data_IF_703476884329
#
_entry.id   IF_703476884329
#
_cell.length_a   1.000
_cell.length_b   1.000
_cell.length_c   1.000
_cell.angle_alpha   90.00
_cell.angle_beta   90.00
_cell.angle_gamma   90.00
#
_symmetry.space_group_name_H-M   'P 1'
#
loop_
_entity.id
_entity.type
_entity.pdbx_description
1 polymer ?
#
# COMPACT_ATOMS: atom_id res chain seq x y z
N UNK A 1 -22.89 5.71 12.13
CA UNK A 1 -22.16 6.10 11.52
C UNK A 1 -20.78 5.72 10.35
N UNK A 2 -21.06 4.35 10.18
CA UNK A 2 -20.66 2.93 9.41
C UNK A 2 -21.44 3.51 8.29
N UNK A 3 -22.92 3.42 7.97
CA UNK A 3 -23.28 3.42 6.95
C UNK A 3 -23.01 4.51 6.09
N UNK A 4 -23.04 5.87 6.45
CA UNK A 4 -22.55 7.12 5.62
C UNK A 4 -20.96 6.49 4.95
N UNK A 5 -20.27 6.37 5.47
CA UNK A 5 -18.85 5.95 4.92
C UNK A 5 -19.09 4.89 3.87
N UNK A 6 -19.20 3.64 4.17
CA UNK A 6 -19.77 2.75 3.16
C UNK A 6 -20.46 3.17 1.46
N UNK A 7 -21.46 4.12 2.04
CA UNK A 7 -22.38 4.71 0.83
C UNK A 7 -21.21 5.68 0.08
N UNK A 8 -20.07 6.40 0.61
CA UNK A 8 -19.55 6.95 0.20
C UNK A 8 -18.27 6.23 -0.47
N UNK A 9 -17.74 5.14 0.16
CA UNK A 9 -17.51 4.21 -0.57
C UNK A 9 -17.72 3.77 -2.02
N UNK A 10 -19.06 3.02 -1.86
CA UNK A 10 -19.75 2.53 -3.15
C UNK A 10 -20.09 3.53 -4.25
N UNK A 11 -19.96 4.81 -3.91
CA UNK A 11 -20.18 5.85 -5.00
C UNK A 11 -18.99 6.14 -5.63
N UNK A 12 -18.03 6.12 -5.07
CA UNK A 12 -16.37 6.29 -5.09
C UNK A 12 -16.14 4.88 -5.99
N UNK A 13 -16.22 3.36 -5.83
CA UNK A 13 -16.30 2.06 -6.55
C UNK A 13 -16.74 2.71 -7.66
N UNK A 14 -18.31 3.03 -7.71
CA UNK A 14 -18.81 2.91 -9.16
C UNK A 14 -18.23 3.82 -9.96
N UNK A 15 -17.85 5.11 -10.02
CA UNK A 15 -17.37 5.98 -9.97
C UNK A 15 -15.74 5.83 -11.23
N UNK A 16 -15.24 5.04 -10.38
CA UNK A 16 -14.08 4.11 -10.75
C UNK A 16 -14.09 3.20 -11.73
N UNK A 17 -15.06 2.11 -11.18
CA UNK A 17 -15.28 1.28 -12.12
C UNK A 17 -15.76 1.52 -13.49
N UNK A 18 -16.09 2.64 -14.16
CA UNK A 18 -17.04 3.25 -15.18
C UNK A 18 -15.40 3.65 -16.26
N UNK A 19 -14.39 3.32 -15.76
CA UNK A 19 -13.18 3.93 -16.18
C UNK A 19 -12.27 3.01 -16.68
N UNK A 20 -13.00 1.85 -16.47
CA UNK A 20 -11.86 0.17 -17.16
C UNK A 20 -11.29 1.04 -18.64
N UNK A 21 -10.53 1.11 -19.12
CA UNK A 21 -9.72 0.81 -20.32
C UNK A 21 -8.41 -0.39 -20.33
N UNK A 22 -8.31 -1.07 -21.10
CA UNK A 22 -7.71 -2.25 -21.33
C UNK A 22 -6.25 -2.06 -20.94
N UNK A 23 -5.79 -0.75 -21.25
CA UNK A 23 -4.52 -0.07 -21.04
C UNK A 23 -4.46 -0.03 -19.82
N UNK A 24 -5.11 1.11 -19.28
CA UNK A 24 -5.70 1.38 -17.60
C UNK A 24 -5.40 0.21 -16.65
N UNK A 25 -6.36 -0.84 -16.89
CA UNK A 25 -6.42 -2.16 -16.28
C UNK A 25 -5.38 -2.62 -16.06
N UNK A 26 -4.10 -2.87 -17.04
CA UNK A 26 -2.90 -3.62 -17.39
C UNK A 26 -1.90 -2.05 -16.67
N UNK A 27 -1.76 -1.51 -16.42
CA UNK A 27 -0.91 -0.53 -15.61
C UNK A 27 -1.33 -0.79 -13.89
N UNK A 28 -2.74 -0.33 -13.80
CA UNK A 28 -3.03 -0.67 -12.30
C UNK A 28 -3.05 -2.06 -11.67
N UNK A 29 -3.31 -3.19 -12.73
CA UNK A 29 -2.70 -4.77 -12.20
C UNK A 29 -1.33 -5.05 -11.90
N UNK A 30 -0.11 -4.42 -13.15
CA UNK A 30 1.30 -3.96 -12.61
C UNK A 30 1.62 -3.28 -11.38
N UNK A 31 1.08 -2.41 -11.15
CA UNK A 31 1.62 -1.54 -9.94
C UNK A 31 1.18 -2.23 -8.72
N UNK A 32 -0.55 -2.74 -8.62
CA UNK A 32 -0.42 -3.79 -7.58
C UNK A 32 0.21 -5.00 -7.15
N UNK A 33 0.53 -5.35 -8.03
CA UNK A 33 1.70 -6.19 -8.48
C UNK A 33 3.04 -6.19 -7.79
N UNK A 34 3.50 -5.14 -8.07
CA UNK A 34 4.75 -4.54 -7.57
C UNK A 34 4.43 -4.05 -6.25
N UNK A 35 3.48 -3.13 -5.53
CA UNK A 35 3.22 -3.30 -4.31
C UNK A 35 3.15 -4.56 -3.51
N UNK A 36 3.05 -5.45 -4.23
CA UNK A 36 2.58 -6.87 -3.24
C UNK A 36 3.78 -7.16 -2.12
N UNK A 37 3.26 -7.68 -0.63
CA UNK A 37 4.27 -7.95 -0.15
C UNK A 37 5.23 -6.91 0.04
N UNK A 38 5.18 -5.96 -0.38
CA UNK A 38 6.13 -4.49 -0.09
C UNK A 38 7.42 -4.47 -0.63
N UNK A 39 7.49 -5.46 -1.80
CA UNK A 39 8.77 -5.29 -2.85
C UNK A 39 9.36 -4.47 -3.32
N UNK A 40 8.57 -3.25 -3.64
CA UNK A 40 9.49 -2.04 -4.33
C UNK A 40 9.92 -1.39 -3.32
N UNK A 41 9.40 -1.52 -2.27
CA UNK A 41 9.98 -0.86 -0.92
C UNK A 41 11.24 -1.80 -0.12
N UNK A 42 11.42 -3.24 -0.21
CA UNK A 42 12.67 -4.19 -0.13
C UNK A 42 13.76 -3.48 -0.98
N UNK A 43 13.17 -3.49 -2.30
CA UNK A 43 14.24 -3.18 -3.32
C UNK A 43 15.23 -2.01 -2.56
N UNK A 44 13.94 -0.79 -2.33
CA UNK A 44 14.66 0.40 -2.04
C UNK A 44 15.55 0.58 -0.74
N UNK A 45 15.27 -0.60 0.08
CA UNK A 45 15.70 -0.71 1.45
C UNK A 45 17.30 -1.48 1.03
N UNK A 46 17.69 -1.92 0.00
CA UNK A 46 18.73 -2.60 -0.25
C UNK A 46 20.06 -1.94 -0.69
N UNK A 47 20.07 -0.92 -1.60
CA UNK A 47 21.36 -0.18 -1.75
C UNK A 47 21.59 0.96 0.11
N UNK A 48 20.59 0.90 0.57
CA UNK A 48 20.79 2.08 2.11
C UNK A 48 21.50 0.69 2.99
N UNK A 49 20.55 -0.71 2.59
CA UNK A 49 21.78 -1.66 3.82
C UNK A 49 23.17 -1.75 3.31
N UNK A 50 23.60 -1.72 2.13
CA UNK A 50 24.46 -2.30 1.50
C UNK A 50 25.57 -0.92 1.92
N UNK A 51 25.30 0.56 1.14
CA UNK A 51 26.39 1.52 1.97
C UNK A 51 26.66 1.71 3.36
N UNK A 52 27.59 1.35 3.57
CA UNK A 52 28.01 1.93 5.46
C UNK A 52 27.52 2.88 5.62
N UNK A 53 27.61 3.69 4.74
CA UNK A 53 27.31 5.35 5.57
C UNK A 53 25.88 5.63 5.83
N UNK A 54 24.76 4.66 5.09
CA UNK A 54 23.94 5.09 5.15
C UNK A 54 22.99 3.77 6.09
N UNK A 55 23.55 2.43 6.28
CA UNK A 55 23.46 1.55 6.62
C UNK A 55 22.07 1.60 7.91
N UNK A 56 22.16 2.51 9.00
CA UNK A 56 21.46 3.06 10.00
C UNK A 56 19.79 3.61 9.20
N UNK A 57 20.28 3.95 8.19
CA UNK A 57 18.87 4.65 7.51
C UNK A 57 18.10 3.49 7.24
N UNK A 58 19.02 2.48 6.35
CA UNK A 58 18.26 1.15 5.85
C UNK A 58 17.65 0.33 6.98
N UNK A 59 18.46 0.01 7.91
CA UNK A 59 18.05 -0.39 9.35
C UNK A 59 16.84 0.39 9.65
N UNK A 60 16.42 1.73 10.10
CA UNK A 60 15.22 2.19 10.09
C UNK A 60 14.28 2.01 9.08
N UNK A 61 14.29 1.60 7.60
CA UNK A 61 13.62 1.70 6.73
C UNK A 61 12.94 0.39 6.96
N UNK A 62 13.80 -1.00 7.08
CA UNK A 62 13.19 -2.39 7.53
C UNK A 62 12.88 -2.35 8.90
N UNK A 63 12.82 -1.57 9.93
CA UNK A 63 12.36 -1.34 10.77
C UNK A 63 10.76 -1.20 10.63
N UNK A 64 10.65 0.08 10.12
CA UNK A 64 9.61 0.80 9.56
C UNK A 64 8.51 -0.10 9.05
N UNK A 65 8.96 -0.84 8.08
CA UNK A 65 8.38 -1.50 7.63
C UNK A 65 7.45 -2.88 8.32
N UNK A 66 8.89 -3.34 8.92
CA UNK A 66 7.73 -4.50 9.99
C UNK A 66 7.52 -4.31 10.84
N UNK A 67 7.39 -2.91 11.27
CA UNK A 67 6.32 -2.08 12.02
C UNK A 67 5.41 -1.88 11.76
N UNK A 68 5.15 -1.53 10.52
CA UNK A 68 4.14 -1.29 9.73
C UNK A 68 3.42 -2.48 9.56
N UNK A 69 3.63 -3.42 9.08
CA UNK A 69 3.36 -5.09 8.97
C UNK A 69 2.57 -5.58 9.87
N UNK A 70 3.49 -5.47 11.30
CA UNK A 70 2.80 -5.81 12.59
C UNK A 70 1.44 -5.22 13.38
N UNK A 71 1.27 -3.72 12.66
CA UNK A 71 0.60 -2.86 13.27
C UNK A 71 -0.40 -3.17 12.64
N UNK A 72 -0.20 -2.62 10.64
CA UNK A 72 -1.21 -2.64 9.80
C UNK A 72 -2.14 -4.07 9.62
N UNK A 73 -1.30 -4.94 9.11
CA UNK A 73 -1.42 -6.14 8.45
C UNK A 73 -2.06 -7.34 9.64
N UNK A 74 -1.23 -7.14 10.86
CA UNK A 74 -1.39 -8.37 12.00
C UNK A 74 -2.47 -7.82 12.91
N UNK A 75 -2.67 -6.44 13.28
CA UNK A 75 -3.21 -5.80 14.87
C UNK A 75 -4.36 -5.57 14.44
N UNK A 76 -4.34 -4.41 13.65
CA UNK A 76 -5.40 -3.44 13.34
C UNK A 76 -6.42 -4.70 12.23
N UNK A 77 -5.99 -5.07 11.03
CA UNK A 77 -7.35 -5.58 10.55
C UNK A 77 -7.59 -6.36 11.22
N UNK A 78 -7.25 -6.97 11.94
CA UNK A 78 -7.95 -8.16 12.92
C UNK A 78 -8.60 -7.83 14.02
N UNK A 79 -8.73 -6.42 14.72
CA UNK A 79 -9.34 -5.90 15.66
C UNK A 79 -10.39 -4.96 14.45
N UNK A 80 -10.47 -4.76 13.04
CA UNK A 80 -11.36 -3.62 12.60
C UNK A 80 -12.19 -4.43 11.56
N UNK A 81 -11.82 -5.79 11.21
CA UNK A 81 -12.41 -6.88 10.29
C UNK A 81 -13.66 -6.16 9.53
N UNK A 82 -12.86 -5.28 8.57
CA UNK A 82 -13.46 -4.64 7.80
C UNK A 82 -13.56 -5.48 6.48
N UNK A 83 -14.70 -6.29 5.79
CA UNK A 83 -15.13 -6.81 4.90
C UNK A 83 -14.84 -6.13 3.53
N UNK A 84 -14.05 -6.52 3.20
CA UNK A 84 -14.02 -5.98 1.11
C UNK A 84 -15.14 -5.50 0.24
N UNK A 85 -15.19 -4.84 -0.06
CA UNK A 85 -16.11 -4.59 -1.25
C UNK A 85 -16.32 -5.61 -2.47
N UNK A 86 -15.17 -6.18 -2.69
CA UNK A 86 -15.09 -7.31 -3.70
C UNK A 86 -15.56 -8.68 -3.42
N UNK A 87 -16.11 -8.77 -1.93
CA UNK A 87 -16.34 -9.59 -1.52
C UNK A 87 -18.16 -10.12 -2.03
N UNK A 88 -18.88 -8.80 -2.53
CA UNK A 88 -20.07 -8.71 -2.48
C UNK A 88 -19.95 -8.27 -4.35
N UNK A 89 -19.20 -8.41 -4.80
CA UNK A 89 -19.02 -8.23 -6.95
C UNK A 89 -19.25 -9.63 -7.41
N UNK A 90 -19.61 -9.86 -8.12
CA UNK A 90 -19.15 -10.93 -8.80
C UNK A 90 -18.02 -11.18 -9.61
N UNK A 91 -17.85 -12.61 -9.71
CA UNK A 91 -16.32 -12.98 -10.23
C UNK A 91 -15.82 -12.41 -11.29
N UNK A 92 -16.91 -12.37 -12.44
CA UNK A 92 -16.28 -11.53 -13.90
C UNK A 92 -15.98 -10.37 -13.78
N UNK A 93 -16.56 -9.46 -12.24
CA UNK A 93 -16.11 -7.82 -12.39
C UNK A 93 -14.81 -7.89 -12.03
N UNK A 94 -14.06 -8.28 -11.42
CA UNK A 94 -13.00 -8.43 -10.80
C UNK A 94 -11.39 -8.67 -11.83
N UNK A 95 -11.05 -7.56 -11.51
CA UNK A 95 -9.10 -7.56 -12.43
C UNK A 95 -8.58 -7.95 -11.63
N UNK A 96 -8.58 -8.60 -10.72
CA UNK A 96 -7.14 -9.49 -9.82
C UNK A 96 -7.99 -10.85 -8.79
N UNK A 97 -7.12 -11.19 -8.09
CA UNK A 97 -7.86 -12.63 -7.52
C UNK A 97 -8.11 -11.87 -6.03
N UNK A 98 -9.12 -12.35 -6.09
CA UNK A 98 -9.78 -12.06 -4.07
C UNK A 98 -8.74 -11.96 -2.91
N UNK A 99 -8.27 -10.90 -2.33
CA UNK A 99 -7.94 -10.68 -1.43
C UNK A 99 -8.22 -11.25 -0.36
N UNK A 100 -7.64 -12.22 0.67
CA UNK A 100 -7.86 -13.34 1.75
C UNK A 100 -8.24 -12.47 3.10
N UNK A 101 -7.33 -11.08 3.07
CA UNK A 101 -7.56 -10.24 4.04
C UNK A 101 -8.26 -9.56 3.88
N UNK A 102 -8.92 -9.00 5.36
CA UNK A 102 -9.47 -7.23 5.53
C UNK A 102 -9.28 -6.51 4.66
N UNK A 103 -10.40 -5.28 4.75
CA UNK A 103 -9.96 -4.64 3.79
C UNK A 103 -9.06 -3.27 4.61
N UNK A 104 -9.23 -3.11 5.39
CA UNK A 104 -8.68 -1.86 6.55
C UNK A 104 -7.66 -1.98 7.51
N UNK A 105 -6.21 -1.87 7.78
CA UNK A 105 -5.72 -0.55 6.96
C UNK A 105 -5.93 -1.10 5.25
N UNK A 106 -5.17 -0.71 4.56
CA UNK A 106 -4.31 -1.10 3.10
C UNK A 106 -2.93 -1.31 3.47
N UNK A 107 -2.45 -2.38 3.25
CA UNK A 107 -1.53 -3.42 3.42
C UNK A 107 -0.54 -2.07 2.82
N UNK A 108 -0.72 -1.73 1.10
CA UNK A 108 0.13 -0.73 0.72
C UNK A 108 0.33 0.33 1.45
N UNK A 109 -0.85 0.79 1.62
CA UNK A 109 -0.51 2.95 1.86
C UNK A 109 -0.11 2.01 3.48
N UNK A 110 0.20 1.24 4.42
CA UNK A 110 0.65 1.47 5.93
C UNK A 110 2.20 1.32 5.39
N UNK A 111 2.78 0.32 4.69
CA UNK A 111 3.67 0.22 4.44
C UNK A 111 4.81 1.20 3.34
N UNK A 112 3.79 2.17 2.81
CA UNK A 112 4.41 3.25 1.59
C UNK A 112 4.15 4.51 2.80
N UNK A 113 3.39 4.80 3.68
CA UNK A 113 3.22 6.02 4.72
C UNK A 113 4.63 5.69 5.90
N UNK A 114 5.05 3.96 6.03
CA UNK A 114 6.09 4.56 6.67
C UNK A 114 7.25 4.29 6.57
N UNK A 115 7.47 4.02 5.09
CA UNK A 115 8.82 4.52 4.13
C UNK A 115 9.00 6.11 4.26
N UNK A 116 7.99 6.70 3.47
CA UNK A 116 7.86 8.12 4.10
C UNK A 116 8.04 8.69 4.87
N UNK A 117 7.38 8.44 6.58
CA UNK A 117 7.57 8.75 7.75
C UNK A 117 9.16 8.63 8.01
N UNK A 118 9.92 7.51 7.58
CA UNK A 118 11.22 7.13 7.88
C UNK A 118 12.19 8.36 6.57
N UNK A 119 11.76 8.12 6.00
CA UNK A 119 13.02 9.06 4.85
C UNK A 119 12.53 10.76 5.18
N UNK A 120 11.89 10.98 5.88
CA UNK A 120 11.27 12.35 5.96
C UNK A 120 12.04 12.71 6.95
N UNK A 121 12.37 11.89 8.41
CA UNK A 121 13.31 12.05 9.29
C UNK A 121 14.97 11.64 9.14
N UNK A 122 14.80 10.75 7.96
CA UNK A 122 16.64 10.28 7.53
C UNK A 122 16.76 11.15 6.50
N UNK A 123 16.22 11.30 5.77
CA UNK A 123 16.75 11.57 3.92
C UNK A 123 16.76 13.02 3.99
N UNK A 124 17.74 13.41 2.99
CA UNK A 124 17.68 14.81 2.26
C UNK A 124 16.48 14.83 1.54
N UNK A 125 16.19 15.89 1.11
CA UNK A 125 14.86 16.47 0.33
C UNK A 125 15.22 15.75 -1.20
N UNK A 126 16.28 15.93 -2.04
CA UNK A 126 16.38 15.03 -3.10
C UNK A 126 16.64 13.62 -2.66
N UNK A 127 16.00 12.76 -2.39
CA UNK A 127 15.94 11.18 -1.81
C UNK A 127 14.64 10.75 -1.46
N UNK A 128 13.96 11.71 -0.62
CA UNK A 128 12.95 12.10 0.20
C UNK A 128 11.68 12.33 -0.84
N UNK A 129 11.22 13.39 -1.80
CA UNK A 129 10.81 13.59 -2.91
C UNK A 129 10.68 12.03 -3.74
N UNK A 130 11.35 11.37 -4.38
CA UNK A 130 10.88 10.27 -5.18
C UNK A 130 10.14 9.15 -4.30
N UNK A 131 10.46 9.19 -2.55
CA UNK A 131 10.05 8.02 -2.12
C UNK A 131 8.73 8.46 -1.79
N UNK A 132 8.43 9.93 -1.56
CA UNK A 132 7.10 10.46 -1.07
C UNK A 132 5.91 10.30 -2.84
N UNK A 133 6.83 10.46 -3.85
CA UNK A 133 5.84 10.89 -5.29
C UNK A 133 5.84 9.19 -5.19
N UNK A 134 6.59 8.08 -5.26
CA UNK A 134 6.34 6.65 -5.25
C UNK A 134 5.33 5.60 -4.22
N UNK A 135 4.78 6.54 -3.23
CA UNK A 135 4.08 6.29 -2.30
C UNK A 135 2.78 6.53 -2.40
N UNK A 136 2.67 8.40 -3.34
CA UNK A 136 1.30 8.28 -3.41
C UNK A 136 0.90 7.68 -4.75
N UNK A 137 1.25 6.52 -5.49
CA UNK A 137 0.90 5.99 -6.45
C UNK A 137 0.11 4.71 -6.31
#
# INVERSE_FOLDING_TARGET
MFGRIQNIDNRVLDNISRIHKPALNKIMITASRAGNAGIVWWAICLPFLINSNWRATGANFVFGLAWAHLMGEIIIKHIVKRVRPCHTLDDDEQLIDRPRFYSFPSGHTTASFAMVGVALMRCRVITFMPILMLAML
#
